data_IF_491170106962
#
_entry.id   IF_491170106962
#
_cell.length_a   1.000
_cell.length_b   1.000
_cell.length_c   1.000
_cell.angle_alpha   90.00
_cell.angle_beta   90.00
_cell.angle_gamma   90.00
#
_symmetry.space_group_name_H-M   'P 1'
#
loop_
_entity.id
_entity.type
_entity.pdbx_description
1 polymer ?
#
# COMPACT_ATOMS: atom_id res chain seq x y z
N UNK A 1 37.24 9.65 -36.90
CA UNK A 1 36.21 10.19 -35.85
C UNK A 1 36.63 9.64 -34.69
N UNK A 2 37.85 9.03 -33.88
CA UNK A 2 38.52 8.45 -32.64
C UNK A 2 38.58 9.74 -31.57
N UNK A 3 38.25 10.65 -31.80
CA UNK A 3 38.37 12.35 -30.51
C UNK A 3 37.01 12.03 -29.65
N UNK A 4 35.77 12.39 -30.91
CA UNK A 4 35.12 12.37 -29.87
C UNK A 4 34.38 11.43 -28.95
N UNK A 5 34.87 10.31 -29.00
CA UNK A 5 34.91 9.10 -28.13
C UNK A 5 35.61 9.30 -26.62
N UNK A 6 36.30 9.35 -27.02
CA UNK A 6 37.27 9.80 -25.82
C UNK A 6 36.80 10.94 -24.63
N UNK A 7 36.58 12.19 -25.70
CA UNK A 7 35.93 12.81 -24.30
C UNK A 7 34.74 12.52 -23.65
N UNK A 8 34.07 11.62 -24.21
CA UNK A 8 32.71 11.10 -23.85
C UNK A 8 32.45 10.45 -22.64
N UNK A 9 33.78 9.61 -22.79
CA UNK A 9 33.87 8.73 -21.86
C UNK A 9 34.69 9.42 -20.97
N UNK A 10 35.35 10.41 -21.11
CA UNK A 10 36.21 11.26 -19.83
C UNK A 10 35.18 11.78 -18.81
N UNK A 11 34.01 12.22 -19.38
CA UNK A 11 33.02 13.05 -19.09
C UNK A 11 32.25 12.47 -18.04
N UNK A 12 32.04 11.15 -18.57
CA UNK A 12 31.50 10.19 -17.66
C UNK A 12 31.80 9.38 -16.44
N UNK A 13 33.34 9.23 -16.80
CA UNK A 13 34.37 9.11 -15.22
C UNK A 13 34.41 9.85 -14.62
N UNK A 14 34.47 10.75 -14.97
CA UNK A 14 34.53 12.38 -14.05
C UNK A 14 32.59 12.42 -13.43
N UNK A 15 32.12 12.72 -14.01
CA UNK A 15 30.60 12.19 -13.37
C UNK A 15 30.30 11.58 -12.49
N UNK A 16 31.31 10.18 -12.72
CA UNK A 16 31.31 9.00 -11.84
C UNK A 16 32.34 8.95 -9.81
N UNK A 17 33.09 9.90 -10.79
CA UNK A 17 34.59 10.29 -9.84
C UNK A 17 33.63 11.58 -8.83
N UNK A 18 32.86 12.50 -9.02
CA UNK A 18 32.24 13.08 -8.35
C UNK A 18 30.81 12.78 -7.65
N UNK A 19 30.50 11.77 -8.01
CA UNK A 19 29.32 10.68 -7.16
C UNK A 19 30.08 10.33 -6.42
N UNK A 20 31.25 9.44 -6.59
CA UNK A 20 31.53 8.72 -5.60
C UNK A 20 32.60 9.75 -4.27
N UNK A 21 32.97 10.64 -4.51
CA UNK A 21 32.98 11.53 -3.41
C UNK A 21 31.93 12.20 -2.51
N UNK A 22 30.91 12.45 -3.69
CA UNK A 22 29.60 12.85 -2.61
C UNK A 22 28.80 12.16 -1.74
N UNK A 23 29.32 10.79 -2.02
CA UNK A 23 28.23 9.65 -1.81
C UNK A 23 29.29 9.07 -0.50
N UNK A 24 30.39 9.65 -0.39
CA UNK A 24 31.03 8.90 0.54
C UNK A 24 31.75 7.53 0.27
N UNK A 25 32.40 7.27 -0.99
CA UNK A 25 32.53 5.69 -1.16
C UNK A 25 33.72 5.80 -1.14
N UNK A 26 34.16 4.48 -1.37
CA UNK A 26 35.53 4.56 -0.50
C UNK A 26 36.86 4.70 -2.24
N UNK A 27 37.77 5.20 -1.47
CA UNK A 27 38.49 5.94 -2.51
C UNK A 27 38.92 5.23 -3.79
N UNK A 28 39.45 3.53 -3.79
CA UNK A 28 39.81 3.01 -4.89
C UNK A 28 38.87 3.26 -5.77
N UNK A 29 37.22 3.61 -5.91
CA UNK A 29 36.83 3.53 -7.03
C UNK A 29 37.02 4.42 -7.79
N UNK A 30 37.64 5.77 -7.30
CA UNK A 30 38.67 6.72 -7.67
C UNK A 30 39.83 6.06 -9.48
N UNK A 31 40.52 5.28 -8.25
CA UNK A 31 41.83 4.50 -8.83
C UNK A 31 41.00 3.80 -9.84
N UNK A 32 40.29 3.05 -10.06
CA UNK A 32 39.37 2.21 -11.00
C UNK A 32 38.64 2.91 -12.47
N UNK A 33 38.10 3.99 -12.08
CA UNK A 33 37.47 4.93 -12.83
C UNK A 33 38.33 5.74 -13.51
N UNK A 34 39.71 5.79 -13.32
CA UNK A 34 40.79 6.54 -13.59
C UNK A 34 41.82 5.84 -14.49
N UNK A 35 41.95 4.74 -14.08
CA UNK A 35 42.75 3.48 -14.27
C UNK A 35 42.16 2.85 -15.90
N UNK A 36 40.76 2.70 -15.94
CA UNK A 36 39.73 1.78 -17.01
C UNK A 36 38.49 2.49 -17.06
N UNK A 37 38.78 3.99 -18.01
CA UNK A 37 37.27 4.83 -17.98
C UNK A 37 36.42 4.20 -18.43
N UNK A 38 36.36 3.65 -19.58
CA UNK A 38 35.47 2.73 -19.82
C UNK A 38 34.53 1.58 -19.06
N UNK A 39 35.63 0.76 -18.56
CA UNK A 39 35.65 -0.55 -17.74
C UNK A 39 34.81 -0.08 -16.18
N UNK A 40 35.56 0.85 -15.86
CA UNK A 40 35.44 1.35 -14.86
C UNK A 40 34.18 2.06 -14.75
N UNK A 41 33.63 2.71 -15.29
CA UNK A 41 32.50 3.82 -15.48
C UNK A 41 31.20 2.63 -15.22
N UNK A 42 31.48 1.73 -16.36
CA UNK A 42 30.64 0.16 -16.48
C UNK A 42 30.37 -0.17 -15.10
N UNK A 43 31.48 -0.45 -14.59
CA UNK A 43 31.51 -1.43 -13.15
C UNK A 43 31.03 -0.38 -12.53
N UNK A 44 31.08 0.46 -12.28
CA UNK A 44 30.73 1.84 -11.31
C UNK A 44 29.14 2.03 -11.04
N UNK A 45 28.61 2.05 -12.86
CA UNK A 45 27.32 2.21 -12.64
C UNK A 45 26.73 1.02 -12.49
N UNK A 46 27.40 -0.55 -12.84
CA UNK A 46 26.31 -1.53 -12.12
C UNK A 46 26.09 -1.91 -11.07
N UNK A 47 27.64 -1.96 -10.23
CA UNK A 47 27.68 -1.91 -8.82
C UNK A 47 27.47 -0.84 -7.69
N UNK A 48 27.56 0.26 -8.10
CA UNK A 48 27.20 1.62 -7.32
C UNK A 48 26.12 2.43 -7.58
N UNK A 49 26.00 2.64 -8.69
CA UNK A 49 24.98 4.13 -9.57
C UNK A 49 23.72 3.18 -9.10
N UNK A 50 23.40 2.11 -9.65
CA UNK A 50 22.27 1.52 -10.35
C UNK A 50 21.73 0.79 -9.18
N UNK A 51 22.53 0.04 -8.34
CA UNK A 51 21.86 -0.37 -6.56
C UNK A 51 21.06 0.96 -6.04
N UNK A 52 21.62 1.71 -5.71
CA UNK A 52 21.48 3.03 -5.11
C UNK A 52 20.38 3.58 -6.19
N UNK A 53 20.08 3.74 -7.16
CA UNK A 53 19.08 4.72 -7.94
C UNK A 53 17.67 4.53 -7.71
N UNK A 54 16.83 5.49 -7.84
CA UNK A 54 15.49 5.31 -7.74
C UNK A 54 15.12 4.56 -8.98
N UNK A 55 15.73 4.24 -10.32
CA UNK A 55 15.73 3.03 -10.94
C UNK A 55 15.19 1.74 -10.73
N UNK A 56 16.47 1.40 -9.64
CA UNK A 56 15.97 -0.37 -9.23
C UNK A 56 14.91 -0.04 -8.38
N UNK A 57 14.71 0.59 -7.45
CA UNK A 57 13.17 0.86 -6.23
C UNK A 57 12.29 0.95 -7.77
N UNK A 58 12.19 1.55 -9.14
CA UNK A 58 11.26 1.66 -9.93
C UNK A 58 11.00 0.08 -10.81
N UNK A 59 12.33 -0.45 -10.98
CA UNK A 59 12.02 -1.92 -11.62
C UNK A 59 11.48 -2.71 -10.79
N UNK A 60 12.06 -2.76 -9.22
CA UNK A 60 11.63 -3.62 -8.46
C UNK A 60 10.12 -3.57 -8.15
N UNK A 61 9.86 -2.19 -8.34
CA UNK A 61 8.08 -2.23 -7.79
C UNK A 61 7.73 -2.35 -8.99
N UNK A 62 8.09 -2.05 -10.08
CA UNK A 62 7.38 -2.90 -11.33
C UNK A 62 7.43 -4.34 -11.80
N UNK A 63 8.70 -4.92 -11.85
CA UNK A 63 8.91 -6.22 -11.05
C UNK A 63 7.89 -7.34 -10.35
N UNK A 64 7.63 -6.60 -9.07
CA UNK A 64 6.39 -7.01 -8.13
C UNK A 64 5.03 -6.85 -8.48
N UNK A 65 4.77 -5.84 -9.12
CA UNK A 65 3.64 -5.05 -10.02
C UNK A 65 3.19 -6.45 -10.85
N UNK A 66 3.75 -6.85 -12.11
CA UNK A 66 4.37 -7.43 -12.82
C UNK A 66 3.60 -8.59 -12.47
N UNK A 67 4.84 -9.66 -11.67
CA UNK A 67 4.93 -10.62 -11.33
C UNK A 67 3.26 -11.05 -10.05
N UNK A 68 2.35 -9.75 -9.17
CA UNK A 68 1.54 -10.07 -8.72
C UNK A 68 0.54 -10.59 -9.81
N UNK A 69 0.54 -9.61 -11.12
CA UNK A 69 -0.41 -9.91 -12.38
C UNK A 69 0.02 -11.61 -12.67
N UNK A 70 1.10 -12.00 -13.15
CA UNK A 70 0.93 -13.04 -13.60
C UNK A 70 1.07 -14.07 -12.98
N UNK A 71 0.90 -14.04 -11.54
CA UNK A 71 0.81 -15.03 -10.63
C UNK A 71 0.02 -14.40 -9.28
N UNK A 72 -1.25 -14.58 -9.49
CA UNK A 72 -1.55 -14.16 -8.26
C UNK A 72 -2.13 -14.79 -7.04
N UNK A 73 -1.57 -16.18 -7.34
CA UNK A 73 -1.47 -16.74 -6.09
C UNK A 73 -0.62 -17.53 -5.29
N UNK A 74 0.99 -16.72 -6.12
CA UNK A 74 2.35 -17.05 -5.34
C UNK A 74 1.95 -16.85 -4.41
N UNK A 75 1.57 -15.50 -3.58
CA UNK A 75 2.29 -14.89 -2.10
C UNK A 75 1.09 -15.99 -1.11
N UNK A 76 -0.05 -16.08 -1.59
CA UNK A 76 -0.80 -17.20 -0.69
C UNK A 76 -0.02 -18.62 -0.54
N UNK A 77 0.55 -19.09 -1.94
CA UNK A 77 1.17 -20.45 -1.32
C UNK A 77 2.74 -20.16 -0.85
N UNK A 78 3.53 -19.20 -0.96
CA UNK A 78 4.34 -18.87 -0.29
C UNK A 78 4.28 -18.72 1.20
N UNK A 79 3.45 -18.29 1.76
CA UNK A 79 2.68 -18.06 2.68
C UNK A 79 2.07 -19.45 3.41
N UNK A 80 1.25 -19.88 2.63
CA UNK A 80 1.04 -21.27 3.05
C UNK A 80 2.33 -22.12 3.59
N UNK A 81 3.29 -22.39 2.37
CA UNK A 81 4.42 -23.73 2.94
C UNK A 81 5.14 -22.89 4.29
N UNK A 82 5.60 -21.31 4.25
CA UNK A 82 6.39 -20.62 5.37
C UNK A 82 5.37 -21.30 6.70
N UNK A 83 3.73 -21.17 6.81
CA UNK A 83 2.78 -21.70 8.14
C UNK A 83 3.07 -23.48 8.25
N UNK A 84 3.12 -24.13 7.05
CA UNK A 84 3.30 -25.61 7.14
C UNK A 84 4.75 -25.94 7.89
N UNK A 85 5.75 -25.11 7.23
CA UNK A 85 7.13 -25.57 7.91
C UNK A 85 7.44 -25.02 9.03
N UNK A 86 6.66 -23.68 9.70
CA UNK A 86 6.76 -23.14 11.06
C UNK A 86 5.56 -22.97 11.30
N UNK A 87 4.80 -23.80 11.98
CA UNK A 87 3.27 -22.89 12.38
C UNK A 87 3.38 -21.57 13.60
N UNK A 88 3.98 -20.59 13.25
CA UNK A 88 3.90 -19.39 14.24
C UNK A 88 2.97 -18.40 13.70
N UNK A 89 2.41 -17.54 15.14
CA UNK A 89 1.45 -16.80 14.98
C UNK A 89 1.66 -15.72 13.62
N UNK A 90 2.75 -15.05 13.66
CA UNK A 90 3.23 -14.46 12.50
C UNK A 90 3.20 -15.44 11.00
N UNK A 91 3.21 -16.25 10.79
CA UNK A 91 3.35 -16.80 9.43
C UNK A 91 1.88 -16.95 9.33
N UNK A 92 1.14 -17.03 10.16
CA UNK A 92 -0.77 -17.74 10.15
C UNK A 92 -1.18 -15.95 9.88
N UNK A 93 -0.76 -14.87 10.70
CA UNK A 93 -0.97 -13.74 10.13
C UNK A 93 -0.59 -13.46 8.90
N UNK A 94 0.79 -13.88 8.14
CA UNK A 94 1.09 -13.74 6.82
C UNK A 94 0.15 -14.69 5.99
N UNK A 95 -0.30 -15.69 6.25
CA UNK A 95 -1.27 -16.75 5.61
C UNK A 95 -2.41 -15.70 4.98
N UNK A 96 -2.69 -15.71 6.58
CA UNK A 96 -4.20 -14.85 6.30
C UNK A 96 -4.42 -13.64 5.67
N UNK A 97 -3.17 -13.04 5.65
CA UNK A 97 -3.66 -11.70 4.85
C UNK A 97 -3.01 -11.81 3.32
N UNK A 98 -2.38 -12.92 3.50
CA UNK A 98 -2.40 -13.27 1.50
C UNK A 98 -3.71 -13.68 0.97
N UNK A 99 -4.35 -14.65 2.18
CA UNK A 99 -5.43 -14.87 1.58
C UNK A 99 -6.68 -14.25 1.38
N UNK A 100 -6.69 -12.90 2.31
CA UNK A 100 -7.23 -11.87 2.48
C UNK A 100 -7.30 -11.21 0.81
N UNK A 101 -5.86 -10.88 0.48
CA UNK A 101 -5.65 -9.82 -0.53
C UNK A 101 -5.76 -11.12 -2.09
N UNK A 102 -6.20 -11.91 -1.94
CA UNK A 102 -6.41 -13.54 -2.91
C UNK A 102 -8.02 -13.11 -2.78
N UNK A 103 -8.76 -12.38 -2.26
CA UNK A 103 -9.78 -12.87 -2.20
C UNK A 103 -10.53 -13.95 -1.66
N UNK A 104 -9.81 -14.59 -1.03
CA UNK A 104 -10.25 -15.97 -0.68
C UNK A 104 -10.64 -15.78 0.99
N UNK A 105 -11.79 -14.88 1.34
CA UNK A 105 -12.17 -14.09 2.42
C UNK A 105 -12.65 -15.01 3.10
N UNK A 106 -13.51 -16.08 2.91
CA UNK A 106 -14.04 -17.27 4.22
C UNK A 106 -12.48 -18.07 4.97
N UNK A 107 -11.51 -18.49 4.04
CA UNK A 107 -10.27 -18.85 4.68
C UNK A 107 -9.08 -17.93 5.10
N UNK A 108 -9.20 -16.89 4.83
CA UNK A 108 -8.61 -15.71 5.43
C UNK A 108 -9.23 -15.43 6.94
N UNK A 109 -10.39 -15.30 6.75
CA UNK A 109 -11.48 -15.19 8.11
C UNK A 109 -11.11 -16.34 9.02
N UNK A 110 -10.95 -17.81 8.81
CA UNK A 110 -10.74 -18.61 9.36
C UNK A 110 -9.26 -18.59 10.30
N UNK A 111 -8.25 -18.08 9.56
CA UNK A 111 -7.11 -18.08 9.79
C UNK A 111 -6.65 -17.36 10.98
N UNK A 112 -7.34 -15.61 10.96
CA UNK A 112 -7.73 -14.81 11.86
C UNK A 112 -8.37 -15.23 13.49
N UNK A 113 -9.19 -15.99 13.09
CA UNK A 113 -10.36 -16.18 14.00
C UNK A 113 -9.42 -17.67 15.00
N UNK A 114 -8.42 -18.16 14.01
CA UNK A 114 -7.29 -18.94 15.17
C UNK A 114 -6.10 -18.28 15.91
N UNK A 115 -5.71 -17.14 15.29
CA UNK A 115 -4.73 -16.05 15.91
C UNK A 115 -5.51 -15.21 16.85
N UNK A 116 -7.12 -14.97 16.75
CA UNK A 116 -7.45 -14.28 17.86
C UNK A 116 -7.67 -15.50 18.83
N UNK A 117 -7.64 -16.77 18.94
CA UNK A 117 -7.55 -17.49 19.93
C UNK A 117 -6.46 -17.95 20.80
N UNK A 118 -5.17 -17.21 20.10
CA UNK A 118 -4.03 -17.51 20.66
C UNK A 118 -3.64 -16.36 21.52
N UNK A 119 -2.05 -16.07 21.78
CA UNK A 119 -1.07 -15.40 22.54
C UNK A 119 -1.75 -14.30 21.66
N UNK A 120 -2.04 -13.64 20.60
CA UNK A 120 -1.95 -12.54 19.91
C UNK A 120 -3.30 -11.90 19.57
N UNK A 121 -4.53 -12.89 20.75
CA UNK A 121 -5.83 -12.14 20.91
C UNK A 121 -5.99 -10.94 20.78
N UNK A 122 -4.87 -10.20 21.35
CA UNK A 122 -5.28 -8.41 21.94
C UNK A 122 -4.37 -7.40 20.99
N UNK A 123 -3.54 -8.24 20.04
CA UNK A 123 -2.59 -7.50 19.21
C UNK A 123 -3.95 -6.93 17.95
N UNK A 124 -3.48 -5.49 17.73
CA UNK A 124 -4.12 -4.51 16.91
C UNK A 124 -4.19 -5.01 15.42
N UNK A 125 -3.02 -5.52 15.07
CA UNK A 125 -2.45 -5.77 13.61
C UNK A 125 -3.70 -7.13 13.45
N UNK A 126 -4.10 -8.02 14.47
CA UNK A 126 -4.67 -9.16 14.28
C UNK A 126 -6.15 -8.83 14.24
N UNK A 127 -6.98 -8.02 15.07
CA UNK A 127 -7.86 -7.87 15.42
C UNK A 127 -8.52 -6.71 13.63
N UNK A 128 -7.60 -5.87 13.66
CA UNK A 128 -7.84 -5.29 12.09
C UNK A 128 -7.78 -6.18 11.18
N UNK A 129 -6.91 -6.79 11.06
CA UNK A 129 -7.11 -8.17 9.67
C UNK A 129 -8.01 -8.69 9.86
N UNK A 130 -8.63 -9.87 10.72
CA UNK A 130 -9.78 -10.24 11.60
C UNK A 130 -11.11 -9.71 11.14
N UNK A 131 -11.26 -8.00 11.25
CA UNK A 131 -12.48 -7.61 11.01
C UNK A 131 -12.52 -7.11 9.79
N UNK A 132 -10.81 -7.23 8.56
CA UNK A 132 -11.46 -7.02 7.27
C UNK A 132 -11.78 -8.54 6.88
N UNK A 133 -11.26 -9.41 7.04
CA UNK A 133 -11.67 -10.89 6.70
C UNK A 133 -12.98 -10.79 6.44
N UNK A 134 -13.52 -10.95 7.96
CA UNK A 134 -14.92 -11.02 8.39
C UNK A 134 -15.77 -10.01 7.36
N UNK A 135 -15.91 -8.47 7.33
CA UNK A 135 -16.78 -8.15 6.60
C UNK A 135 -16.29 -8.50 4.81
N UNK A 136 -15.43 -8.84 4.60
CA UNK A 136 -15.14 -9.34 2.88
C UNK A 136 -15.69 -10.58 3.07
N UNK A 137 -15.99 -11.89 4.04
CA UNK A 137 -16.84 -12.86 3.87
C UNK A 137 -17.77 -12.54 3.92
N UNK A 138 -18.56 -11.39 4.06
CA UNK A 138 -20.14 -11.43 4.50
C UNK A 138 -20.59 -11.35 6.23
N UNK A 139 -19.96 -10.58 6.76
CA UNK A 139 -19.93 -11.02 8.71
C UNK A 139 -19.66 -9.85 9.09
N UNK A 140 -20.50 -8.37 8.26
CA UNK A 140 -20.30 -6.88 8.49
C UNK A 140 -20.96 -6.96 10.34
N UNK A 141 -21.05 -7.50 10.75
CA UNK A 141 -21.61 -7.33 12.23
C UNK A 141 -20.67 -7.96 13.14
N UNK A 142 -20.09 -8.84 12.79
CA UNK A 142 -18.70 -9.55 13.37
C UNK A 142 -17.53 -8.23 13.53
N UNK A 143 -17.05 -7.85 12.21
CA UNK A 143 -16.37 -7.27 12.15
C UNK A 143 -16.50 -5.39 12.55
N UNK A 144 -17.83 -5.23 12.63
CA UNK A 144 -18.16 -4.22 13.75
C UNK A 144 -17.79 -4.22 15.29
N UNK A 145 -18.13 -5.68 16.11
CA UNK A 145 -17.70 -5.79 17.34
C UNK A 145 -16.21 -5.84 17.61
N UNK A 146 -15.38 -6.25 16.56
CA UNK A 146 -14.00 -6.82 16.80
C UNK A 146 -13.30 -5.28 16.35
N UNK A 147 -13.82 -4.33 15.49
CA UNK A 147 -13.25 -2.56 15.14
C UNK A 147 -13.90 -1.74 16.46
N UNK A 148 -15.05 -1.75 16.57
CA UNK A 148 -15.13 -1.03 18.13
C UNK A 148 -14.92 -1.18 19.27
N UNK A 149 -14.15 -2.75 19.59
CA UNK A 149 -13.74 -2.90 20.77
C UNK A 149 -12.11 -2.47 20.66
N UNK A 150 -11.53 -2.47 19.37
CA UNK A 150 -10.54 -2.31 18.76
C UNK A 150 -10.02 -0.67 19.03
N UNK A 151 -11.07 0.08 18.69
CA UNK A 151 -11.04 1.52 18.63
C UNK A 151 -11.40 2.03 20.42
N UNK A 152 -12.03 1.61 21.08
CA UNK A 152 -12.18 1.93 22.30
C UNK A 152 -10.66 1.63 23.70
N UNK A 153 -10.13 0.14 23.02
CA UNK A 153 -8.87 -0.19 23.84
C UNK A 153 -7.65 0.53 23.30
N UNK A 154 -7.31 0.85 22.25
CA UNK A 154 -6.40 1.46 20.95
C UNK A 154 -6.84 2.68 19.92
N UNK A 155 -7.21 3.61 20.88
CA UNK A 155 -7.54 4.57 19.92
C UNK A 155 -6.35 5.28 18.75
N UNK A 156 -5.46 4.91 19.38
CA UNK A 156 -4.01 5.76 18.42
C UNK A 156 -3.67 4.39 17.57
N UNK A 157 -4.32 3.09 17.52
CA UNK A 157 -3.78 2.17 16.17
C UNK A 157 -4.18 2.79 14.85
N UNK A 158 -3.58 3.00 14.05
CA UNK A 158 -4.36 3.26 12.61
C UNK A 158 -5.34 4.07 12.51
N UNK A 159 -6.02 5.22 13.54
CA UNK A 159 -7.17 5.88 13.54
C UNK A 159 -8.09 5.82 12.32
N UNK A 160 -6.82 6.76 11.37
CA UNK A 160 -8.30 6.40 9.86
C UNK A 160 -8.37 4.98 9.64
N UNK A 161 -7.68 3.87 9.38
CA UNK A 161 -7.55 3.13 8.44
C UNK A 161 -8.70 2.17 8.95
N UNK A 162 -8.85 1.91 11.07
CA UNK A 162 -9.47 1.52 11.48
C UNK A 162 -11.19 1.84 11.41
N UNK A 163 -10.84 2.95 11.34
CA UNK A 163 -12.24 4.19 11.59
C UNK A 163 -12.88 3.99 9.48
N UNK A 164 -12.27 3.96 8.41
CA UNK A 164 -12.78 3.72 7.15
C UNK A 164 -12.78 2.20 7.43
N UNK A 165 -12.48 1.01 7.83
CA UNK A 165 -13.06 0.16 7.92
C UNK A 165 -14.03 -0.78 8.84
N UNK A 166 -14.45 0.14 10.09
CA UNK A 166 -15.89 0.29 10.97
C UNK A 166 -17.01 1.20 10.08
N UNK A 167 -16.44 2.07 8.95
CA UNK A 167 -17.58 2.17 8.91
C UNK A 167 -18.51 2.12 7.26
N UNK A 168 -17.06 0.90 6.25
CA UNK A 168 -17.23 0.43 5.62
C UNK A 168 -18.24 -0.81 6.19
N UNK A 169 -18.07 -1.54 7.49
CA UNK A 169 -18.54 -2.94 8.00
C UNK A 169 -20.20 -2.07 8.35
N UNK A 170 -20.24 -1.11 9.04
CA UNK A 170 -21.64 0.00 9.03
C UNK A 170 -22.71 -0.12 7.61
N UNK A 171 -21.83 0.76 6.53
CA UNK A 171 -22.74 0.09 5.42
C UNK A 171 -23.02 -1.25 4.85
N UNK A 172 -22.10 -1.93 4.85
CA UNK A 172 -22.17 -3.14 4.99
C UNK A 172 -23.65 -4.13 5.67
N UNK A 173 -23.40 -3.83 6.89
CA UNK A 173 -24.74 -4.00 7.89
C UNK A 173 -25.93 -3.16 7.72
N UNK A 174 -26.00 -2.61 6.74
CA UNK A 174 -27.20 -1.67 6.62
C UNK A 174 -27.39 -0.60 7.21
N UNK A 175 -26.91 -0.37 8.40
CA UNK A 175 -26.74 0.81 9.59
C UNK A 175 -26.29 2.34 8.73
N UNK A 176 -26.98 2.76 7.92
CA UNK A 176 -26.32 3.55 7.17
C UNK A 176 -26.13 5.17 7.71
N UNK A 177 -26.65 5.34 9.26
CA UNK A 177 -26.97 6.30 9.77
C UNK A 177 -25.43 5.96 10.27
N UNK A 178 -24.90 5.40 10.89
CA UNK A 178 -23.51 5.28 11.41
C UNK A 178 -22.26 5.58 10.33
N UNK A 179 -22.49 4.53 9.46
CA UNK A 179 -21.70 4.84 8.67
C UNK A 179 -21.58 6.24 7.27
N UNK A 180 -22.54 6.96 7.72
CA UNK A 180 -22.52 8.55 6.90
C UNK A 180 -21.53 9.33 8.60
N UNK A 181 -21.80 8.86 9.65
CA UNK A 181 -21.25 9.48 10.32
C UNK A 181 -19.88 9.20 11.15
N UNK A 182 -19.81 8.04 10.54
CA UNK A 182 -18.09 7.67 11.10
C UNK A 182 -17.67 8.01 9.39
N UNK A 183 -17.49 8.18 8.47
CA UNK A 183 -16.97 8.55 7.28
C UNK A 183 -16.85 10.38 7.20
N UNK A 184 -17.83 11.02 7.83
CA UNK A 184 -18.15 12.89 7.91
C UNK A 184 -17.17 12.83 9.11
N UNK A 185 -16.93 12.22 9.87
CA UNK A 185 -16.13 12.46 11.51
C UNK A 185 -14.54 12.50 10.75
N UNK A 186 -14.37 11.14 10.40
CA UNK A 186 -12.99 10.99 9.19
C UNK A 186 -12.43 11.96 8.05
N UNK A 187 -13.29 11.95 7.12
CA UNK A 187 -13.23 13.32 5.77
C UNK A 187 -12.72 14.75 7.16
N UNK A 188 -13.55 15.17 8.04
CA UNK A 188 -13.18 15.94 9.41
C UNK A 188 -12.20 16.24 9.68
N UNK A 189 -11.54 14.78 10.19
CA UNK A 189 -10.32 14.87 11.06
C UNK A 189 -9.01 15.18 10.81
N UNK A 190 -9.64 13.61 9.38
CA UNK A 190 -7.98 13.74 8.61
C UNK A 190 -7.76 14.19 7.32
N UNK A 191 -8.80 14.63 6.55
CA UNK A 191 -8.91 15.34 5.20
C UNK A 191 -8.66 14.72 4.07
N UNK A 192 -8.17 13.28 4.49
CA UNK A 192 -7.70 12.42 3.35
C UNK A 192 -8.70 12.28 1.83
N UNK A 193 -8.13 12.25 0.74
CA UNK A 193 -8.58 11.70 0.21
C UNK A 193 -9.74 10.19 0.22
N UNK A 194 -9.23 9.52 0.67
CA UNK A 194 -9.87 8.26 1.48
C UNK A 194 -11.09 8.16 1.94
N UNK A 195 -11.04 8.90 2.99
CA UNK A 195 -11.96 8.95 4.01
C UNK A 195 -13.05 10.67 3.21
N UNK A 196 -12.87 11.15 2.46
CA UNK A 196 -13.92 11.87 1.20
C UNK A 196 -14.34 11.44 0.34
N UNK A 197 -13.57 10.50 -0.13
CA UNK A 197 -14.32 9.03 -0.98
C UNK A 197 -15.24 8.30 -0.18
N UNK A 198 -14.68 7.49 0.54
CA UNK A 198 -15.87 7.16 1.56
C UNK A 198 -17.26 7.82 1.65
N UNK A 199 -16.71 9.10 2.07
CA UNK A 199 -18.23 9.74 2.39
C UNK A 199 -18.91 9.95 0.95
N UNK A 200 -18.31 10.78 -0.08
CA UNK A 200 -19.34 10.44 -1.21
C UNK A 200 -20.09 9.87 -1.58
N UNK A 201 -18.81 8.15 -1.92
CA UNK A 201 -20.42 7.32 -2.27
C UNK A 201 -20.85 6.85 -1.40
N UNK A 202 -21.11 6.86 0.25
CA UNK A 202 -21.90 6.82 0.90
C UNK A 202 -22.99 7.67 0.64
N UNK A 203 -23.03 8.74 0.73
CA UNK A 203 -23.66 10.20 0.47
C UNK A 203 -24.71 10.27 -1.16
N UNK A 204 -24.04 9.19 -2.52
CA UNK A 204 -24.05 9.22 -3.63
C UNK A 204 -25.29 7.17 -3.65
N UNK A 205 -24.99 6.55 -2.61
CA UNK A 205 -25.83 5.45 -2.42
C UNK A 205 -27.14 5.76 -1.26
N UNK A 206 -27.01 6.92 -0.49
CA UNK A 206 -28.30 7.57 0.18
C UNK A 206 -28.71 8.65 -0.24
N UNK A 207 -28.62 9.07 -1.06
CA UNK A 207 -29.05 10.30 -1.93
C UNK A 207 -29.16 11.91 -1.46
N UNK A 208 -27.89 11.91 -0.73
CA UNK A 208 -27.65 13.00 -0.02
C UNK A 208 -26.45 13.89 -0.48
N UNK A 209 -27.31 14.60 -1.80
CA UNK A 209 -26.82 15.76 -2.61
C UNK A 209 -26.08 16.67 -2.38
N UNK A 210 -26.30 17.23 -0.75
CA UNK A 210 -25.50 18.12 -0.43
C UNK A 210 -24.33 17.62 -0.21
N UNK A 211 -23.93 16.90 0.68
CA UNK A 211 -22.73 16.05 1.50
C UNK A 211 -22.14 15.74 -0.09
N UNK A 212 -23.16 14.47 -1.38
CA UNK A 212 -22.49 14.37 -2.24
C UNK A 212 -21.45 15.68 -3.72
N UNK A 213 -22.43 16.54 -3.24
CA UNK A 213 -21.75 17.56 -3.86
C UNK A 213 -20.41 18.44 -3.26
N UNK A 214 -20.70 18.80 -2.12
CA UNK A 214 -19.59 18.95 -1.59
C UNK A 214 -18.18 17.79 -1.36
N UNK A 215 -18.54 16.93 -1.19
CA UNK A 215 -17.17 16.21 -1.15
C UNK A 215 -16.35 15.80 -2.70
N UNK A 216 -17.17 15.83 -3.69
CA UNK A 216 -16.66 16.04 -5.14
C UNK A 216 -16.22 17.08 -5.81
N UNK A 217 -16.80 17.82 -5.13
CA UNK A 217 -15.74 19.48 -4.94
C UNK A 217 -14.33 19.42 -4.61
N UNK A 218 -14.53 18.57 -3.57
CA UNK A 218 -12.73 18.80 -2.82
C UNK A 218 -12.24 17.77 -3.29
N UNK A 219 -13.06 16.78 -3.58
CA UNK A 219 -12.22 15.43 -4.43
C UNK A 219 -11.49 15.87 -5.49
N UNK A 220 -12.70 16.53 -6.27
CA UNK A 220 -11.74 17.21 -7.79
C UNK A 220 -10.92 18.20 -8.14
N UNK A 221 -10.70 18.99 -6.76
CA UNK A 221 -9.74 20.13 -6.32
C UNK A 221 -8.59 18.98 -5.85
N UNK A 222 -8.46 18.35 -5.33
CA UNK A 222 -6.92 17.35 -4.81
C UNK A 222 -7.00 16.85 -5.67
N UNK A 223 -7.44 16.07 -6.86
CA UNK A 223 -7.06 15.34 -7.57
C UNK A 223 -6.33 16.13 -9.22
N UNK A 224 -6.65 17.66 -9.40
CA UNK A 224 -6.54 18.42 -10.48
C UNK A 224 -4.58 18.96 -9.55
N UNK A 225 -4.36 18.92 -8.25
CA UNK A 225 -3.12 18.57 -7.82
C UNK A 225 -1.99 17.92 -7.83
N UNK A 226 -2.59 16.21 -7.92
CA UNK A 226 -2.35 15.37 -7.39
C UNK A 226 -1.11 14.80 -8.84
N UNK A 227 0.06 14.60 -7.89
CA UNK A 227 1.00 13.28 -9.18
C UNK A 227 0.58 12.51 -10.04
N UNK A 228 1.22 12.35 -10.88
CA UNK A 228 0.71 11.35 -11.63
C UNK A 228 1.10 9.95 -10.58
N UNK A 229 1.84 9.77 -10.01
CA UNK A 229 2.59 8.60 -8.98
C UNK A 229 1.24 8.31 -7.78
N UNK A 230 0.43 9.83 -7.70
CA UNK A 230 -0.23 9.68 -6.12
C UNK A 230 -1.87 9.40 -7.13
N UNK A 231 -2.03 9.97 -8.21
CA UNK A 231 -3.15 9.72 -9.21
C UNK A 231 -3.15 7.66 -9.17
N UNK A 232 -2.14 6.94 -9.56
CA UNK A 232 -1.86 5.88 -9.65
C UNK A 232 -2.07 5.11 -8.61
N UNK A 233 -1.77 5.60 -7.37
CA UNK A 233 -1.61 5.04 -6.31
C UNK A 233 -3.30 4.93 -5.75
N UNK A 234 -4.20 5.68 -6.22
CA UNK A 234 -5.44 6.21 -5.87
C UNK A 234 -6.30 5.98 -7.27
N UNK A 235 -5.81 5.08 -8.50
CA UNK A 235 -6.79 4.69 -9.34
C UNK A 235 -8.25 3.71 -8.79
N UNK A 236 -7.87 3.17 -8.15
CA UNK A 236 -9.10 1.90 -7.80
C UNK A 236 -10.10 2.84 -6.80
N UNK A 237 -9.63 3.64 -6.34
CA UNK A 237 -10.42 4.35 -5.16
C UNK A 237 -11.18 5.65 -6.12
N UNK A 238 -10.68 6.29 -6.95
CA UNK A 238 -11.18 6.90 -8.21
C UNK A 238 -12.13 6.49 -8.81
N UNK A 239 -11.78 5.18 -9.64
CA UNK A 239 -12.75 4.35 -10.61
C UNK A 239 -13.90 3.97 -9.65
N UNK A 240 -14.03 3.47 -8.36
CA UNK A 240 -15.25 3.25 -7.64
C UNK A 240 -15.84 4.32 -7.63
N UNK A 241 -15.27 5.41 -7.61
CA UNK A 241 -16.33 6.92 -7.43
C UNK A 241 -16.95 7.40 -8.95
N UNK A 242 -15.90 7.36 -9.68
CA UNK A 242 -16.34 7.40 -11.46
C UNK A 242 -17.79 6.37 -11.52
N UNK A 243 -17.68 5.30 -11.33
CA UNK A 243 -18.73 4.11 -11.37
C UNK A 243 -19.46 4.32 -10.31
N UNK A 244 -20.06 4.84 -9.72
CA UNK A 244 -21.16 5.27 -8.87
C UNK A 244 -21.57 6.74 -9.05
N UNK A 245 -20.87 7.02 -9.65
CA UNK A 245 -21.75 8.80 -10.59
C UNK A 245 -22.28 8.45 -12.08
N UNK A 246 -22.24 7.43 -12.37
CA UNK A 246 -22.49 6.97 -13.97
C UNK A 246 -24.26 6.49 -13.54
#
# INVERSE_FOLDING_TARGET
MPILGLGLHLIVAIFFAVHAVRTGRQLYWLLILFAFPLLGSFVYFAAVFLPHSRLERQARVAGHALQKKLDPGREVREARQAFDLTPTAHNQMRLASALLEAGQAAEAAAQFDACLQGPFAHDAEVILGAARAKAANGQPDAAIGLLASLQAKQPGFRPEESGLALGRAYAASGRQMEAGAQFAALAERFGSIEARVELALWALANRDDAVAQRELKEIEHARRHMNKYTLDLHRELFRRLDAARS
#
